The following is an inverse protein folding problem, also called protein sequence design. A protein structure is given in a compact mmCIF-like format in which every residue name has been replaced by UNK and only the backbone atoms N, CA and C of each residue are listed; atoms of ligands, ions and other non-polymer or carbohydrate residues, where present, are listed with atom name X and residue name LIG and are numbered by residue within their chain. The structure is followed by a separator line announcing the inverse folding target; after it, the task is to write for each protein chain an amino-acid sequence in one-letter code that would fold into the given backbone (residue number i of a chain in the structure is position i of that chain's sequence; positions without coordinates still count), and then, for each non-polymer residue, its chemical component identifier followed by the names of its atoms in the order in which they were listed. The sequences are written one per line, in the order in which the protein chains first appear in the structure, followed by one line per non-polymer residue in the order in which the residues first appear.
data_IF_553712868466
#
_entry.id   IF_553712868466
#
_cell.length_a   1.000
_cell.length_b   1.000
_cell.length_c   1.000
_cell.angle_alpha   90.00
_cell.angle_beta   90.00
_cell.angle_gamma   90.00
#
_symmetry.space_group_name_H-M   'P 1'
#
loop_
_entity.id
_entity.type
_entity.pdbx_description
1 polymer ?
#
# COMPACT_ATOMS: atom_id res chain seq x y z
N UNK A 1 -1.29 -22.00 -2.93
CA UNK A 1 -0.50 -20.66 -2.31
C UNK A 1 -1.27 -19.52 -2.05
N UNK A 2 -1.34 -18.75 -0.88
CA UNK A 2 -2.69 -17.33 -1.14
C UNK A 2 -1.86 -16.25 -1.63
N UNK A 3 -0.69 -16.18 -1.32
CA UNK A 3 0.44 -15.11 -1.69
C UNK A 3 0.93 -14.80 -3.16
N UNK A 4 0.47 -15.81 -3.94
CA UNK A 4 1.24 -16.27 -5.44
C UNK A 4 0.96 -14.27 -6.34
N UNK A 5 0.25 -14.14 -6.24
CA UNK A 5 -0.52 -13.11 -6.89
C UNK A 5 0.30 -11.51 -6.50
N UNK A 6 0.43 -11.54 -5.08
CA UNK A 6 1.03 -10.30 -5.00
C UNK A 6 2.87 -10.59 -4.85
N UNK A 7 3.00 -11.86 -4.58
CA UNK A 7 4.75 -12.16 -4.73
C UNK A 7 4.87 -11.89 -5.86
N UNK A 8 4.13 -12.65 -7.13
CA UNK A 8 4.96 -12.41 -8.30
C UNK A 8 4.82 -10.90 -8.91
N UNK A 9 4.05 -10.15 -7.98
CA UNK A 9 4.21 -8.55 -8.75
C UNK A 9 5.09 -7.82 -7.74
N UNK A 10 5.73 -8.11 -6.81
CA UNK A 10 7.20 -7.85 -5.96
C UNK A 10 7.77 -8.41 -6.81
N UNK A 11 8.23 -9.23 -7.44
CA UNK A 11 9.49 -10.06 -8.23
C UNK A 11 9.38 -8.70 -9.71
N UNK A 12 7.97 -8.32 -10.08
CA UNK A 12 8.06 -7.93 -11.47
C UNK A 12 8.89 -6.48 -10.77
N UNK A 13 8.09 -5.76 -9.88
CA UNK A 13 8.78 -4.89 -9.26
C UNK A 13 10.34 -4.65 -9.21
N UNK A 14 10.40 -5.62 -9.52
CA UNK A 14 12.63 -5.87 -8.97
C UNK A 14 12.55 -6.44 -7.82
N UNK A 15 12.08 -6.71 -6.99
CA UNK A 15 12.27 -7.03 -5.58
C UNK A 15 12.80 -8.57 -5.83
N UNK A 16 13.16 -9.31 -4.98
CA UNK A 16 14.01 -10.55 -4.90
C UNK A 16 13.06 -11.47 -3.56
N UNK A 17 12.05 -12.23 -3.61
CA UNK A 17 10.84 -13.35 -3.21
C UNK A 17 11.42 -14.19 -2.98
N UNK A 18 11.82 -14.70 -1.78
CA UNK A 18 12.32 -16.17 -1.64
C UNK A 18 11.20 -17.03 -0.17
N UNK A 19 10.85 -17.98 -0.40
CA UNK A 19 10.19 -19.07 0.25
C UNK A 19 11.43 -19.74 1.26
N UNK A 20 10.75 -20.09 2.41
CA UNK A 20 11.55 -21.49 2.71
C UNK A 20 10.90 -22.50 2.32
N UNK A 21 12.01 -23.60 2.71
CA UNK A 21 11.50 -25.05 2.51
C UNK A 21 9.93 -25.60 2.62
N UNK A 22 9.57 -25.23 3.86
CA UNK A 22 8.59 -25.61 4.31
C UNK A 22 7.15 -24.27 3.70
N UNK A 23 7.46 -23.46 2.79
CA UNK A 23 6.31 -22.70 2.20
C UNK A 23 5.73 -22.22 3.34
N UNK A 24 6.21 -21.91 4.83
CA UNK A 24 5.00 -20.87 5.33
C UNK A 24 5.98 -20.05 6.00
N UNK A 25 6.86 -19.91 5.24
CA UNK A 25 7.31 -18.42 5.78
C UNK A 25 7.99 -17.50 4.25
N UNK A 26 7.59 -15.97 3.37
CA UNK A 26 7.99 -15.50 2.63
C UNK A 26 9.06 -14.04 3.42
N UNK A 27 10.15 -14.20 2.77
CA UNK A 27 11.35 -13.30 2.97
C UNK A 27 11.40 -12.33 1.78
N UNK A 28 11.19 -11.03 1.82
CA UNK A 28 11.43 -10.03 0.61
C UNK A 28 12.62 -9.32 1.02
N UNK A 29 13.59 -9.18 -0.10
CA UNK A 29 14.90 -8.52 -0.21
C UNK A 29 14.33 -7.43 -1.55
N UNK A 30 14.65 -6.38 -0.44
CA UNK A 30 14.46 -5.05 -1.69
C UNK A 30 15.56 -5.29 -2.79
N UNK A 31 15.00 -4.41 -4.22
CA UNK A 31 15.98 -4.96 -5.40
C UNK A 31 16.68 -3.26 -5.27
N UNK A 32 17.81 -3.58 -6.18
CA UNK A 32 18.49 -2.14 -6.14
C UNK A 32 18.01 -1.12 -7.36
N UNK A 33 17.06 -1.57 -8.04
CA UNK A 33 16.45 -0.79 -8.88
C UNK A 33 15.13 -1.20 -9.52
N UNK A 34 14.08 -1.11 -7.99
CA UNK A 34 12.68 -1.13 -8.67
C UNK A 34 12.49 -0.46 -9.19
N UNK A 35 10.53 -0.86 -9.58
CA UNK A 35 10.45 -0.72 -10.84
C UNK A 35 8.79 -0.16 -10.63
N UNK A 36 8.82 0.50 -11.50
CA UNK A 36 6.19 0.37 -11.59
C UNK A 36 6.17 -0.44 -12.60
N UNK A 37 5.20 -1.77 -12.12
CA UNK A 37 4.59 -2.44 -13.41
C UNK A 37 3.16 -2.48 -13.05
N UNK A 38 2.67 -3.06 -14.22
CA UNK A 38 1.15 -3.05 -14.13
C UNK A 38 0.47 -4.22 -13.25
N UNK A 39 -0.72 -4.37 -12.65
CA UNK A 39 -1.23 -4.65 -11.89
C UNK A 39 -2.77 -4.92 -12.35
N UNK A 40 -3.45 -5.96 -12.61
CA UNK A 40 -5.13 -6.03 -12.70
C UNK A 40 -5.24 -7.30 -11.60
N UNK A 41 -6.46 -6.78 -10.80
CA UNK A 41 -7.27 -7.61 -9.46
C UNK A 41 -7.66 -8.81 -10.83
N UNK A 42 -7.94 -10.19 -10.10
CA UNK A 42 -8.49 -11.16 -10.32
C UNK A 42 -9.26 -12.25 -9.36
N UNK A 43 -10.28 -12.65 -9.78
CA UNK A 43 -10.11 -13.85 -7.89
C UNK A 43 -8.70 -15.12 -8.20
N UNK A 44 -8.75 -15.38 -7.34
CA UNK A 44 -8.12 -16.29 -6.88
C UNK A 44 -7.64 -17.23 -7.97
N UNK A 45 -6.41 -17.49 -8.73
CA UNK A 45 -5.01 -17.77 -7.83
C UNK A 45 -4.56 -15.42 -8.46
N UNK A 46 -5.28 -15.07 -8.91
CA UNK A 46 -5.10 -13.89 -9.35
C UNK A 46 -4.82 -12.71 -7.93
N UNK A 47 -4.19 -11.48 -8.74
CA UNK A 47 -3.68 -10.60 -7.13
C UNK A 47 -4.94 -10.07 -6.51
N UNK A 48 -4.78 -10.08 -5.70
CA UNK A 48 -6.11 -10.36 -5.07
C UNK A 48 -6.47 -8.03 -4.79
N UNK A 49 -7.74 -8.04 -4.97
CA UNK A 49 -8.44 -6.69 -4.51
C UNK A 49 -7.89 -6.14 -3.23
N UNK A 50 -8.17 -6.97 -2.34
CA UNK A 50 -7.45 -6.82 -1.05
C UNK A 50 -5.76 -5.93 -0.90
N UNK A 51 -5.07 -6.49 -1.83
CA UNK A 51 -3.77 -5.74 -1.75
C UNK A 51 -3.99 -4.68 -2.52
N UNK A 52 -4.65 -4.07 -3.47
CA UNK A 52 -4.82 -3.20 -4.58
C UNK A 52 -3.92 -1.79 -3.63
N UNK A 53 -4.90 -1.31 -2.68
CA UNK A 53 -4.26 -0.18 -2.17
C UNK A 53 -3.27 -0.06 -1.74
N UNK A 54 -2.48 -0.81 -0.90
CA UNK A 54 -1.21 -1.28 -0.41
C UNK A 54 -0.09 -1.01 -1.72
N UNK A 55 -0.47 -2.14 -2.71
CA UNK A 55 0.26 -1.81 -3.74
C UNK A 55 0.53 -0.46 -4.17
N UNK A 56 -0.64 0.66 -4.49
CA UNK A 56 -0.85 1.72 -4.85
C UNK A 56 0.11 3.10 -4.15
N UNK A 57 0.23 2.57 -2.76
CA UNK A 57 1.10 3.66 -2.26
C UNK A 57 2.50 3.10 -2.02
N UNK A 58 2.57 2.15 -2.53
CA UNK A 58 4.51 1.31 -2.66
C UNK A 58 4.70 1.93 -3.91
N UNK A 59 3.71 1.93 -4.85
CA UNK A 59 3.96 2.51 -6.35
C UNK A 59 4.28 3.95 -6.36
N UNK A 60 3.10 5.08 -5.22
CA UNK A 60 3.92 6.10 -5.28
C UNK A 60 4.92 7.00 -5.55
N UNK A 61 6.21 5.89 -4.46
CA UNK A 61 7.12 6.17 -4.03
C UNK A 61 8.49 5.05 -5.22
N UNK A 62 7.90 4.06 -6.14
CA UNK A 62 8.58 3.70 -6.74
C UNK A 62 8.88 3.85 -8.12
N UNK A 63 10.05 3.89 -8.45
CA UNK A 63 10.26 4.83 -9.68
C UNK A 63 9.49 4.35 -11.07
N UNK A 64 9.35 5.09 -12.21
CA UNK A 64 8.45 4.45 -13.48
C UNK A 64 7.00 4.86 -13.34
N UNK A 65 6.18 4.21 -14.27
CA UNK A 65 4.92 4.07 -14.30
C UNK A 65 4.41 2.80 -13.87
N UNK A 66 3.52 2.75 -12.86
CA UNK A 66 2.24 1.71 -12.19
C UNK A 66 1.10 1.89 -12.91
N UNK A 67 0.52 0.66 -13.56
CA UNK A 67 -1.20 1.02 -14.04
C UNK A 67 -2.06 -0.03 -13.36
N UNK A 68 -2.91 0.06 -12.40
CA UNK A 68 -3.57 -1.02 -11.74
C UNK A 68 -4.92 -0.41 -11.46
N UNK A 69 -5.56 -1.35 -12.48
CA UNK A 69 -6.50 -2.26 -13.11
C UNK A 69 -7.07 -2.81 -11.20
N UNK A 70 -8.53 -2.10 -10.74
CA UNK A 70 -9.35 -3.01 -10.11
C UNK A 70 -11.02 -3.37 -11.20
N UNK A 71 -10.67 -4.93 -11.35
CA UNK A 71 -11.99 -5.54 -11.68
C UNK A 71 -12.76 -6.36 -10.96
N UNK A 72 -12.39 -6.01 -9.74
CA UNK A 72 -13.41 -6.94 -8.52
C UNK A 72 -14.06 -5.55 -7.92
N UNK A 73 -13.68 -4.57 -7.88
CA UNK A 73 -14.17 -3.28 -7.25
C UNK A 73 -13.41 -2.23 -7.89
N UNK A 74 -14.22 -1.64 -8.93
CA UNK A 74 -13.92 -0.48 -9.77
C UNK A 74 -13.72 0.75 -9.62
N UNK A 75 -14.70 0.98 -8.19
CA UNK A 75 -14.85 2.16 -7.62
C UNK A 75 -13.68 2.10 -6.30
N UNK A 76 -12.93 1.65 -5.94
CA UNK A 76 -12.49 0.93 -4.81
C UNK A 76 -11.14 1.80 -4.48
N UNK A 77 -10.75 3.26 -5.19
CA UNK A 77 -10.00 4.20 -5.43
C UNK A 77 -10.00 5.53 -4.58
N UNK A 78 -10.32 4.97 -3.72
CA UNK A 78 -11.01 6.33 -2.55
C UNK A 78 -9.54 6.93 -1.64
N UNK A 79 -8.41 5.75 -1.80
CA UNK A 79 -6.97 6.05 -1.22
C UNK A 79 -6.19 6.72 -2.13
N UNK A 80 -6.89 6.76 -3.33
CA UNK A 80 -5.89 7.48 -3.96
C UNK A 80 -6.00 9.16 -3.96
N UNK A 81 -6.91 9.69 -3.80
CA UNK A 81 -6.90 11.01 -3.18
C UNK A 81 -6.50 11.46 -2.26
N UNK A 82 -6.04 10.83 -0.93
CA UNK A 82 -5.20 10.99 -0.05
C UNK A 82 -3.79 10.82 -0.26
N UNK A 83 -3.32 9.68 -0.69
CA UNK A 83 -2.00 9.65 -1.50
C UNK A 83 -1.61 11.15 -2.07
N UNK A 84 -2.49 11.71 -3.03
CA UNK A 84 -2.52 12.34 -3.87
C UNK A 84 -2.14 13.68 -2.90
N UNK A 85 -3.09 13.95 -1.71
CA UNK A 85 -2.74 15.06 -0.73
C UNK A 85 -1.26 14.86 -0.07
N UNK A 86 -0.94 13.80 -0.10
CA UNK A 86 0.58 13.41 0.45
C UNK A 86 1.38 13.91 -0.42
N UNK A 87 1.15 14.20 -1.79
CA UNK A 87 2.14 14.26 -3.21
C UNK A 87 2.06 13.42 -3.87
N UNK A 88 1.69 12.42 -3.81
CA UNK A 88 1.60 11.16 -5.01
C UNK A 88 1.02 11.45 -6.37
N UNK A 89 1.80 11.08 -7.61
CA UNK A 89 1.09 11.49 -8.97
C UNK A 89 0.29 10.34 -9.25
N UNK A 90 -1.10 10.39 -9.11
CA UNK A 90 -1.95 9.65 -9.09
C UNK A 90 -3.21 9.91 -10.01
N UNK A 91 -3.25 9.30 -11.29
CA UNK A 91 -4.55 9.78 -12.15
C UNK A 91 -5.51 8.29 -11.76
N UNK A 92 -6.67 8.70 -11.71
CA UNK A 92 -7.62 7.31 -11.72
C UNK A 92 -8.58 7.32 -12.73
N UNK A 93 -8.99 7.15 -13.48
CA UNK A 93 -10.08 6.63 -14.45
C UNK A 93 -10.80 5.20 -14.67
N UNK A 94 -12.06 5.48 -14.67
CA UNK A 94 -12.91 3.98 -14.62
C UNK A 94 -12.09 2.62 -14.01
N UNK A 95 -12.29 2.92 -12.61
CA UNK A 95 -11.54 1.89 -12.11
C UNK A 95 -10.15 1.50 -12.92
N UNK A 96 -9.17 2.05 -13.27
CA UNK A 96 -7.95 1.98 -13.03
C UNK A 96 -7.15 3.03 -12.35
N UNK A 97 -6.21 3.26 -12.20
CA UNK A 97 -5.07 3.90 -11.30
C UNK A 97 -3.45 4.17 -11.95
N UNK A 98 -3.41 5.20 -12.47
CA UNK A 98 -1.88 5.57 -13.49
C UNK A 98 -1.45 6.32 -12.40
N UNK A 99 0.09 5.52 -11.74
CA UNK A 99 0.80 5.95 -10.39
C UNK A 99 1.74 6.41 -11.09
N UNK A 100 2.73 7.42 -11.05
CA UNK A 100 3.89 7.78 -11.43
C UNK A 100 4.50 8.07 -10.39
N UNK A 101 5.84 7.16 -10.24
CA UNK A 101 6.70 6.98 -8.66
C UNK A 101 6.83 8.24 -8.60
N UNK A 102 6.81 8.68 -7.40
CA UNK A 102 8.09 10.41 -7.33
C UNK A 102 8.86 9.88 -6.25
N UNK A 103 9.86 11.03 -5.82
CA UNK A 103 11.03 10.65 -4.90
C UNK A 103 10.51 10.37 -3.54
N UNK A 104 9.76 11.51 -3.62
CA UNK A 104 9.35 11.70 -1.67
C UNK A 104 7.57 11.90 -1.66
N UNK A 105 7.43 11.51 -0.48
CA UNK A 105 5.55 11.62 -0.17
C UNK A 105 6.12 12.55 1.20
N UNK A 106 5.33 13.72 0.92
CA UNK A 106 5.24 14.24 2.21
C UNK A 106 4.24 14.18 2.79
N UNK A 107 4.54 14.41 4.28
CA UNK A 107 3.41 14.33 5.18
C UNK A 107 2.51 15.35 5.34
N UNK A 108 0.86 14.76 5.55
CA UNK A 108 -0.04 15.03 5.39
C UNK A 108 -1.15 14.97 6.76
N UNK A 109 -2.17 15.28 7.10
CA UNK A 109 -3.74 14.83 7.48
C UNK A 109 -4.47 14.39 6.74
N UNK A 110 -4.72 13.19 6.83
CA UNK A 110 -5.21 11.71 5.80
C UNK A 110 -6.81 10.99 6.63
N UNK A 111 -7.21 10.66 5.78
CA UNK A 111 -8.39 10.07 6.01
C UNK A 111 -8.49 8.94 5.76
N UNK A 112 -8.62 8.03 6.87
CA UNK A 112 -9.12 6.78 6.85
C UNK A 112 -10.36 6.27 6.18
N UNK A 113 -10.72 5.82 4.86
CA UNK A 113 -12.24 5.87 4.45
C UNK A 113 -12.24 4.16 4.63
N UNK A 114 -11.77 3.42 4.15
CA UNK A 114 -11.96 1.93 4.38
C UNK A 114 -10.75 1.08 5.30
N UNK A 115 -10.84 -0.25 4.82
CA UNK A 115 -9.78 -0.93 5.55
C UNK A 115 -8.71 -1.08 4.95
N UNK A 116 -8.59 -0.81 3.96
CA UNK A 116 -7.75 -1.64 2.76
C UNK A 116 -6.83 -0.02 2.39
N UNK A 117 -7.86 0.98 2.42
CA UNK A 117 -7.25 2.57 2.37
C UNK A 117 -6.83 3.04 3.62
N UNK A 118 -6.97 2.82 4.62
CA UNK A 118 -6.03 2.97 5.88
C UNK A 118 -4.84 2.20 5.83
N UNK A 119 -4.95 1.03 5.48
CA UNK A 119 -3.43 0.09 5.50
C UNK A 119 -2.41 0.47 4.36
N UNK A 120 -3.10 1.32 3.15
CA UNK A 120 -2.29 2.26 2.35
C UNK A 120 -1.77 2.96 3.25
N UNK A 121 -2.63 4.04 3.71
CA UNK A 121 -2.29 5.27 3.94
C UNK A 121 -1.41 5.07 5.43
N UNK A 122 -1.13 3.70 5.80
CA UNK A 122 -0.18 3.74 6.93
C UNK A 122 1.25 3.22 6.43
N UNK A 123 1.42 2.85 5.27
CA UNK A 123 2.41 2.41 4.13
C UNK A 123 2.80 3.74 3.67
N UNK A 124 2.05 4.45 3.30
CA UNK A 124 2.64 5.86 2.47
C UNK A 124 3.46 6.66 3.89
N UNK A 125 2.40 7.16 4.89
CA UNK A 125 3.03 7.41 6.15
C UNK A 125 4.34 7.31 6.65
N UNK A 126 4.55 5.91 6.29
CA UNK A 126 6.06 5.19 7.13
C UNK A 126 7.19 5.91 5.88
N UNK A 127 6.52 6.00 5.15
CA UNK A 127 7.92 6.84 3.75
C UNK A 127 7.48 8.36 3.84
N UNK A 128 6.56 8.54 4.04
CA UNK A 128 6.78 9.98 4.05
C UNK A 128 7.75 11.18 4.73
N UNK A 129 7.77 12.59 4.63
CA UNK A 129 8.88 13.24 5.14
C UNK A 129 7.98 14.03 6.07
N UNK A 130 8.22 14.43 7.17
CA UNK A 130 7.61 14.42 8.08
C UNK A 130 6.41 13.53 9.40
N UNK A 131 5.89 14.14 9.84
CA UNK A 131 4.24 13.57 10.69
C UNK A 131 3.26 13.36 9.86
N UNK A 132 2.60 12.54 9.56
CA UNK A 132 1.55 11.94 9.01
C UNK A 132 0.44 11.65 9.98
N UNK A 133 -0.86 12.27 10.02
CA UNK A 133 -1.47 12.30 10.70
C UNK A 133 -2.92 11.75 10.22
N UNK A 134 -3.06 10.13 10.59
CA UNK A 134 -3.84 9.11 10.05
C UNK A 134 -5.09 9.00 11.01
N UNK A 135 -6.68 10.28 10.43
CA UNK A 135 -8.08 10.12 11.02
C UNK A 135 -8.73 8.98 10.71
N UNK A 136 -9.31 8.80 11.62
CA UNK A 136 -10.67 7.67 10.98
C UNK A 136 -10.16 6.47 11.72
N UNK A 137 -9.39 6.26 12.31
CA UNK A 137 -8.74 4.69 12.96
C UNK A 137 -8.91 3.57 12.83
N UNK A 138 -10.47 3.56 13.31
CA UNK A 138 -11.56 2.29 13.58
C UNK A 138 -11.78 1.65 12.44
N UNK A 139 -11.63 2.27 11.14
CA UNK A 139 -11.20 1.36 9.94
C UNK A 139 -10.71 0.27 9.96
N UNK A 140 -8.87 0.73 10.88
CA UNK A 140 -7.87 -0.01 10.24
C UNK A 140 -8.43 -1.27 11.71
N UNK A 141 -8.82 -1.20 13.02
CA UNK A 141 -8.54 -1.26 13.90
C UNK A 141 -9.75 -2.99 13.61
N UNK A 142 -10.59 -2.53 12.64
CA UNK A 142 -11.23 -3.79 12.37
C UNK A 142 -10.94 -4.93 11.90
N UNK A 143 -10.07 -5.16 10.97
CA UNK A 143 -8.60 -6.04 10.72
C UNK A 143 -7.42 -6.24 10.75
N UNK A 144 -6.94 -5.38 11.40
CA UNK A 144 -5.56 -5.10 11.89
C UNK A 144 -5.87 -4.97 13.02
N UNK A 145 -5.19 -6.09 14.06
CA UNK A 145 -5.11 -6.08 15.69
C UNK A 145 -3.73 -5.55 15.91
N UNK A 146 -3.68 -4.23 16.92
CA UNK A 146 -3.03 -3.83 17.32
C UNK A 146 -1.61 -3.49 16.26
N UNK A 147 -1.88 -2.76 15.34
CA UNK A 147 -1.07 -2.45 14.05
C UNK A 147 0.11 -1.55 14.44
N UNK A 148 -0.16 -0.49 15.00
CA UNK A 148 0.50 0.48 15.90
C UNK A 148 2.05 -0.31 16.96
N UNK A 149 1.38 -1.24 17.71
CA UNK A 149 2.48 -1.55 17.90
C UNK A 149 3.44 -2.63 17.71
N UNK A 150 2.40 -3.31 16.42
CA UNK A 150 3.37 -4.21 15.78
C UNK A 150 4.44 -3.37 14.93
N UNK A 151 4.41 -2.25 14.50
CA UNK A 151 5.11 -1.72 13.59
C UNK A 151 6.08 -0.71 14.53
N UNK A 152 6.11 -0.57 15.87
CA UNK A 152 6.64 0.07 16.71
C UNK A 152 7.75 -1.26 17.07
N UNK A 153 7.09 -2.22 16.92
CA UNK A 153 8.17 -3.37 17.22
C UNK A 153 9.27 -3.63 16.14
N UNK A 154 8.07 -3.26 14.60
CA UNK A 154 9.48 -3.33 13.17
C UNK A 154 10.65 -2.42 13.01
N UNK A 155 10.30 -1.13 14.42
CA UNK A 155 11.16 0.21 14.33
C UNK A 155 10.65 1.05 13.89
N UNK A 156 9.53 1.13 13.20
CA UNK A 156 8.77 2.45 13.10
C UNK A 156 7.97 3.39 14.09
N UNK A 157 8.56 4.82 13.33
CA UNK A 157 8.27 5.75 14.66
C UNK A 157 6.52 6.18 14.29
N UNK A 158 6.03 5.43 15.19
CA UNK A 158 4.08 5.74 15.29
C UNK A 158 3.59 5.64 16.33
N UNK A 159 2.52 6.92 16.64
CA UNK A 159 2.48 6.87 17.92
C UNK A 159 1.01 6.95 17.55
N UNK A 160 0.13 6.39 18.31
CA UNK A 160 -1.75 6.33 18.26
C UNK A 160 -2.33 7.71 19.73
N UNK A 161 -2.86 8.60 18.71
CA UNK A 161 -3.27 9.82 20.32
C UNK A 161 -5.04 9.11 20.37
N UNK A 162 -5.51 9.90 21.15
CA UNK A 162 -6.72 10.00 21.09
C UNK A 162 -6.99 11.07 21.13
N UNK A 163 -7.75 11.11 19.91
CA UNK A 163 -8.96 11.99 18.91
C UNK A 163 -9.42 13.02 20.32
N UNK A 164 -8.98 14.44 20.49
CA UNK A 164 -9.96 15.40 20.85
C UNK A 164 -10.79 15.60 20.06
N UNK A 165 -12.10 15.00 21.21
CA UNK A 165 -13.61 14.67 20.58
C UNK A 165 -14.22 16.28 20.70
#
# INVERSE_FOLDING_TARGET
DQLTGATEKLTEAGHLVKFNKTGDSVTVIPGDSPSGCSITTAPHPGFPTDMQAQFTAMFATTPGISVIEDTIFPQRFMHCAELTRMGADINVDNGTAVVQGVNQLSAAPVMASDLRASAALVLAGLKAKGTTEINRLYHIDRGYEMIDEKLLQLGAKVERTRGSA
#
